data_IF_519356348140
#
_entry.id   IF_519356348140
#
_cell.length_a   1.000
_cell.length_b   1.000
_cell.length_c   1.000
_cell.angle_alpha   90.00
_cell.angle_beta   90.00
_cell.angle_gamma   90.00
#
_symmetry.space_group_name_H-M   'P 1'
#
loop_
_entity.id
_entity.type
_entity.pdbx_description
1 polymer ?
#
# COMPACT_ATOMS: atom_id res chain seq x y z
N UNK A 1 15.36 8.82 -3.76
CA UNK A 1 15.98 7.78 -3.64
C UNK A 1 16.85 7.42 -4.66
N UNK A 2 17.89 6.95 -5.19
CA UNK A 2 18.28 6.85 -6.49
C UNK A 2 18.17 5.26 -6.79
N UNK A 3 17.84 4.80 -7.71
CA UNK A 3 17.55 3.46 -8.27
C UNK A 3 19.04 3.09 -8.83
N UNK A 4 19.70 2.13 -8.67
CA UNK A 4 20.69 1.62 -9.47
C UNK A 4 20.46 1.49 -11.03
N UNK A 5 21.49 1.84 -11.92
CA UNK A 5 21.27 1.53 -13.55
C UNK A 5 20.87 0.03 -13.55
N UNK A 6 21.28 -0.95 -13.47
CA UNK A 6 21.31 -2.30 -13.32
C UNK A 6 19.82 -2.49 -13.03
N UNK A 7 19.44 -2.17 -11.99
CA UNK A 7 17.98 -2.33 -11.49
C UNK A 7 17.11 -2.09 -12.64
N UNK A 8 17.31 -0.83 -13.06
CA UNK A 8 16.31 -0.10 -13.79
C UNK A 8 16.34 -1.03 -15.49
N UNK A 9 17.61 -1.05 -15.56
CA UNK A 9 17.77 -2.32 -16.84
C UNK A 9 17.06 -3.68 -17.01
N UNK A 10 17.03 -4.25 -15.32
CA UNK A 10 16.62 -5.19 -15.20
C UNK A 10 15.05 -5.35 -15.15
N UNK A 11 14.40 -3.94 -14.33
CA UNK A 11 12.96 -3.99 -14.50
C UNK A 11 12.88 -3.46 -16.05
N UNK A 12 13.35 -2.86 -16.93
CA UNK A 12 12.91 -2.77 -18.47
C UNK A 12 12.77 -4.11 -18.85
N UNK A 13 13.78 -5.33 -19.00
CA UNK A 13 13.64 -6.31 -19.62
C UNK A 13 12.98 -7.36 -19.07
N UNK A 14 12.53 -7.37 -17.63
CA UNK A 14 12.14 -8.41 -17.09
C UNK A 14 10.55 -7.98 -17.23
N UNK A 15 10.00 -6.35 -17.82
CA UNK A 15 8.60 -6.09 -17.54
C UNK A 15 8.10 -5.43 -19.29
N UNK A 16 9.07 -5.91 -20.28
CA UNK A 16 9.10 -5.51 -21.47
C UNK A 16 8.59 -4.53 -22.20
N UNK A 17 9.19 -3.28 -21.24
CA UNK A 17 9.02 -1.77 -21.64
C UNK A 17 9.12 -0.94 -22.83
N UNK A 18 8.75 -1.13 -23.60
CA UNK A 18 8.65 -0.45 -24.96
C UNK A 18 8.44 0.79 -25.20
N UNK A 19 6.96 1.33 -24.56
CA UNK A 19 6.53 2.42 -24.92
C UNK A 19 6.16 3.31 -23.41
N UNK A 20 5.81 4.77 -23.99
CA UNK A 20 5.46 5.47 -22.40
C UNK A 20 4.45 4.58 -21.56
N UNK A 21 3.44 4.18 -22.32
CA UNK A 21 1.96 3.48 -22.37
C UNK A 21 2.92 2.29 -21.14
N UNK A 22 3.61 1.71 -21.63
CA UNK A 22 4.20 0.54 -20.87
C UNK A 22 4.43 1.34 -19.43
N UNK A 23 5.37 2.22 -19.18
CA UNK A 23 6.11 3.12 -18.16
C UNK A 23 4.52 3.03 -17.24
N UNK A 24 3.92 3.76 -17.47
CA UNK A 24 2.90 4.35 -16.76
C UNK A 24 2.13 3.12 -15.94
N UNK A 25 1.73 1.80 -16.94
CA UNK A 25 1.48 0.34 -16.02
C UNK A 25 2.23 -0.10 -15.31
N UNK A 26 3.74 -0.23 -15.60
CA UNK A 26 4.57 -0.47 -14.47
C UNK A 26 4.12 0.67 -13.01
N UNK A 27 4.26 1.66 -13.16
CA UNK A 27 4.17 2.65 -12.00
C UNK A 27 2.93 2.65 -11.73
N UNK A 28 1.89 2.27 -12.31
CA UNK A 28 0.35 1.93 -11.88
C UNK A 28 0.66 0.68 -10.80
N UNK A 29 1.12 -0.15 -11.30
CA UNK A 29 1.27 -1.31 -10.92
C UNK A 29 1.81 -1.48 -9.06
N UNK A 30 2.89 -0.98 -9.79
CA UNK A 30 4.04 -0.92 -8.37
C UNK A 30 3.32 0.32 -7.18
N UNK A 31 3.02 1.28 -7.74
CA UNK A 31 2.19 2.07 -6.50
C UNK A 31 1.36 1.23 -6.60
N UNK A 32 0.21 0.40 -6.59
CA UNK A 32 -0.67 0.30 -6.07
C UNK A 32 -0.30 -1.55 -5.34
N UNK A 33 0.97 -2.04 -5.30
CA UNK A 33 1.54 -3.05 -4.84
C UNK A 33 2.04 -2.05 -3.30
N UNK A 34 2.63 -1.16 -3.61
CA UNK A 34 3.21 -0.36 -2.58
C UNK A 34 2.49 0.22 -1.12
N UNK A 35 1.09 0.29 -1.97
CA UNK A 35 -0.26 0.65 -1.02
C UNK A 35 -0.70 -0.55 -0.40
N UNK A 36 -0.75 -1.67 -1.29
CA UNK A 36 -1.07 -2.73 -0.39
C UNK A 36 -0.63 -3.15 0.70
N UNK A 37 0.85 -3.22 0.35
CA UNK A 37 1.87 -3.60 1.56
C UNK A 37 1.49 -2.46 2.40
N UNK A 38 2.01 -1.43 2.60
CA UNK A 38 1.86 -0.01 3.41
C UNK A 38 0.41 -0.37 4.22
N UNK A 39 -0.39 -0.69 3.98
CA UNK A 39 -1.99 -1.17 4.46
C UNK A 39 -1.58 -1.75 5.48
N UNK A 40 -1.20 -3.02 4.54
CA UNK A 40 -0.80 -4.43 5.35
C UNK A 40 -0.44 -4.32 6.89
N UNK A 41 0.90 -3.46 6.27
CA UNK A 41 1.46 -2.93 7.48
C UNK A 41 0.99 -2.52 8.17
N UNK A 42 0.00 -1.72 8.06
CA UNK A 42 -0.56 -0.66 9.34
C UNK A 42 -1.46 -1.31 10.18
N UNK A 43 -1.79 -2.66 9.49
CA UNK A 43 -2.96 -3.51 10.08
C UNK A 43 -2.61 -4.26 11.06
N UNK A 44 -1.39 -5.06 10.93
CA UNK A 44 -0.43 -5.82 11.74
C UNK A 44 0.12 -4.72 12.95
N UNK A 45 0.61 -3.11 12.70
CA UNK A 45 0.81 -2.77 13.78
C UNK A 45 -0.38 -2.48 14.78
N UNK A 46 -1.13 -2.34 14.11
CA UNK A 46 -2.73 -1.82 14.75
C UNK A 46 -2.90 -2.89 15.67
N UNK A 47 -2.50 -4.64 15.16
CA UNK A 47 -2.81 -5.46 15.60
C UNK A 47 -2.26 -5.72 16.88
N UNK A 48 -1.26 -5.79 16.58
CA UNK A 48 -0.14 -5.88 17.78
C UNK A 48 -0.06 -4.69 18.68
N UNK A 49 -0.15 -4.10 18.73
CA UNK A 49 -0.27 -2.64 19.90
C UNK A 49 -1.44 -3.16 20.45
N UNK A 50 -2.62 -3.66 19.94
CA UNK A 50 -4.21 -3.70 20.67
C UNK A 50 -3.81 -5.08 21.65
N UNK A 51 -3.13 -6.66 21.15
CA UNK A 51 -2.37 -7.42 21.77
C UNK A 51 -1.56 -6.72 22.62
N UNK A 52 -0.35 -5.84 22.84
CA UNK A 52 0.47 -5.53 23.35
C UNK A 52 -0.22 -4.98 24.84
N UNK A 53 -1.12 -3.84 24.38
CA UNK A 53 -1.23 -2.89 25.25
C UNK A 53 -2.52 -3.79 26.26
N UNK A 54 -2.90 -4.41 25.99
CA UNK A 54 -4.53 -5.15 26.86
C UNK A 54 -3.77 -5.92 27.63
N UNK A 55 -2.22 -6.53 27.75
CA UNK A 55 -2.02 -7.35 28.27
C UNK A 55 -2.66 -8.82 28.28
N UNK A 56 -3.00 -9.33 29.48
CA UNK A 56 -3.79 -10.65 29.67
C UNK A 56 -5.02 -10.97 28.84
N UNK A 57 -5.33 -9.49 28.48
CA UNK A 57 -6.83 -9.93 27.96
C UNK A 57 -6.59 -9.96 26.56
N UNK A 58 -7.38 -11.08 26.07
CA UNK A 58 -7.46 -11.92 24.89
C UNK A 58 -8.57 -11.08 24.37
N UNK A 59 -7.62 -10.24 22.97
CA UNK A 59 -8.42 -9.77 21.92
C UNK A 59 -8.98 -10.89 20.84
N UNK A 60 -10.09 -10.72 20.63
CA UNK A 60 -11.27 -11.37 19.35
C UNK A 60 -10.25 -10.66 18.12
N UNK A 61 -9.67 -9.75 18.15
CA UNK A 61 -9.65 -9.12 16.95
C UNK A 61 -8.41 -9.55 16.35
N UNK A 62 -8.74 -9.77 14.85
CA UNK A 62 -7.33 -10.58 13.66
C UNK A 62 -8.15 -9.77 12.41
N UNK A 63 -6.61 -10.45 11.86
CA UNK A 63 -7.56 -10.66 9.85
C UNK A 63 -8.51 -10.35 9.71
N UNK A 64 -9.14 -9.97 8.92
CA UNK A 64 -10.33 -11.14 8.42
C UNK A 64 -10.86 -10.50 7.09
N UNK A 65 -10.30 -10.87 6.29
CA UNK A 65 -10.16 -10.62 4.23
C UNK A 65 -10.24 -9.58 4.13
N UNK A 66 -10.19 -8.82 3.14
CA UNK A 66 -10.25 -7.65 2.34
C UNK A 66 -11.38 -6.93 2.04
N UNK A 67 -11.61 -6.06 1.77
CA UNK A 67 -12.92 -5.26 1.10
C UNK A 67 -12.45 -4.23 -0.18
N UNK A 68 -12.61 -4.62 -1.22
CA UNK A 68 -12.25 -3.93 -2.90
C UNK A 68 -12.69 -2.31 -2.89
N UNK A 69 -11.59 -1.55 -3.05
CA UNK A 69 -12.07 -0.14 -3.13
C UNK A 69 -11.65 0.11 -4.47
N UNK A 70 -11.88 0.66 -5.31
CA UNK A 70 -11.99 1.75 -6.38
C UNK A 70 -10.85 2.94 -5.93
N UNK A 71 -9.52 3.31 -6.65
CA UNK A 71 -9.03 4.12 -6.38
C UNK A 71 -8.77 5.09 -7.76
N UNK A 72 -8.67 6.71 -7.68
CA UNK A 72 -8.04 6.98 -8.74
C UNK A 72 -7.03 7.81 -8.36
N UNK A 73 -5.86 7.38 -9.53
CA UNK A 73 -4.28 7.72 -9.24
C UNK A 73 -4.14 8.80 -10.44
N UNK A 74 -2.93 9.27 -10.50
CA UNK A 74 -2.41 10.04 -11.54
C UNK A 74 -2.22 9.16 -12.56
N UNK A 75 -1.60 7.89 -12.59
CA UNK A 75 -1.53 6.79 -13.55
C UNK A 75 -3.03 5.86 -13.62
N UNK A 76 -4.13 6.24 -13.37
CA UNK A 76 -4.93 5.56 -13.51
C UNK A 76 -6.15 5.26 -12.79
N UNK A 77 -6.89 4.57 -12.70
CA UNK A 77 -7.53 3.71 -11.91
C UNK A 77 -7.51 2.18 -12.10
N UNK A 78 -7.84 2.06 -10.20
CA UNK A 78 -7.45 0.52 -10.38
C UNK A 78 -8.49 0.14 -9.12
N UNK A 79 -8.30 -1.36 -8.94
CA UNK A 79 -8.96 -1.91 -7.68
C UNK A 79 -7.64 -2.38 -6.86
N UNK A 80 -8.12 -1.81 -5.25
CA UNK A 80 -7.09 -2.22 -4.88
C UNK A 80 -7.83 -2.87 -3.35
N UNK A 81 -7.21 -3.81 -2.73
CA UNK A 81 -7.79 -4.96 -1.41
C UNK A 81 -7.44 -4.34 -0.14
N UNK A 82 -8.30 -3.96 0.86
CA UNK A 82 -8.33 -2.75 1.80
C UNK A 82 -8.12 -4.19 2.96
N UNK A 83 -7.37 -4.47 3.50
CA UNK A 83 -6.94 -5.19 4.98
C UNK A 83 -8.20 -4.92 5.73
N UNK A 84 -8.78 -6.01 6.17
CA UNK A 84 -9.99 -5.59 7.04
C UNK A 84 -9.59 -6.49 8.16
N UNK A 85 -10.25 -5.99 9.81
CA UNK A 85 -9.76 -6.55 10.84
C UNK A 85 -11.38 -7.18 11.37
N UNK A 86 -11.20 -8.27 12.16
CA UNK A 86 -12.42 -8.94 12.53
C UNK A 86 -13.31 -7.62 13.34
N UNK A 87 -13.49 -6.73 14.01
CA UNK A 87 -14.17 -6.13 14.82
C UNK A 87 -15.01 -5.15 13.90
N UNK A 88 -14.01 -4.53 12.65
CA UNK A 88 -14.40 -3.81 11.20
C UNK A 88 -13.95 -2.05 11.83
N UNK A 89 -12.84 -1.96 12.73
CA UNK A 89 -12.67 -0.88 13.34
C UNK A 89 -11.27 -0.55 12.70
N UNK A 90 -10.74 -1.17 11.67
CA UNK A 90 -9.17 -1.15 11.54
C UNK A 90 -9.95 0.80 9.88
N UNK A 91 -8.86 1.25 10.20
CA UNK A 91 -8.77 2.15 8.47
C UNK A 91 -7.91 2.86 8.53
N UNK A 92 -7.16 2.29 7.48
CA UNK A 92 -6.54 2.91 7.00
C UNK A 92 -5.38 4.17 6.82
N UNK A 93 -4.59 4.52 7.78
CA UNK A 93 -4.49 6.26 7.97
C UNK A 93 -3.98 6.69 6.12
N UNK A 94 -3.15 5.77 5.57
CA UNK A 94 -2.71 6.19 3.96
C UNK A 94 -3.91 6.43 3.05
N UNK A 95 -4.76 5.93 3.55
CA UNK A 95 -6.14 5.72 2.41
C UNK A 95 -7.47 6.08 3.38
N UNK A 96 -7.83 7.14 3.91
CA UNK A 96 -9.14 7.04 4.32
C UNK A 96 -10.15 6.50 4.34
N UNK A 97 -11.17 5.99 4.74
CA UNK A 97 -12.63 5.29 4.22
C UNK A 97 -13.00 5.87 3.13
N UNK A 98 -13.32 7.06 2.81
CA UNK A 98 -14.06 7.85 2.40
C UNK A 98 -13.18 8.28 0.81
N UNK A 99 -11.98 8.09 1.04
CA UNK A 99 -10.53 9.02 -0.09
C UNK A 99 -10.79 7.70 -1.07
N UNK A 100 -11.44 8.51 -2.42
CA UNK A 100 -11.28 7.98 -3.71
C UNK A 100 -10.05 8.15 -4.44
N UNK A 101 -9.89 9.69 -4.31
CA UNK A 101 -8.70 10.22 -5.95
C UNK A 101 -7.44 10.53 -4.71
N UNK A 102 -6.18 10.12 -5.03
CA UNK A 102 -4.97 9.31 -4.32
C UNK A 102 -4.48 10.36 -5.05
N UNK A 103 -4.64 10.80 -6.60
CA UNK A 103 -3.40 11.77 -7.15
C UNK A 103 -2.63 12.21 -6.13
N UNK A 104 -3.43 13.30 -5.00
CA UNK A 104 -2.41 14.37 -4.79
C UNK A 104 -1.38 13.80 -3.62
N UNK A 105 -1.85 12.39 -3.13
CA UNK A 105 -0.88 11.69 -1.93
C UNK A 105 0.39 10.63 -2.48
N UNK A 106 0.41 10.72 -3.76
CA UNK A 106 1.93 9.59 -4.96
C UNK A 106 2.83 9.85 -4.21
N UNK A 107 3.09 11.20 -4.39
CA UNK A 107 4.28 11.57 -3.88
C UNK A 107 4.73 11.15 -2.56
N UNK A 108 3.54 11.72 -1.52
CA UNK A 108 4.09 11.55 -0.53
C UNK A 108 4.29 9.97 -0.18
N UNK A 109 3.45 9.28 -0.26
CA UNK A 109 3.97 7.61 -0.53
C UNK A 109 4.93 7.26 -1.25
N UNK A 110 5.59 7.32 -2.37
CA UNK A 110 6.98 7.32 -2.76
C UNK A 110 8.01 7.66 -1.77
N UNK A 111 7.98 8.90 -1.19
CA UNK A 111 9.30 9.60 -0.06
C UNK A 111 8.68 8.95 0.99
N UNK A 112 7.87 8.21 1.74
CA UNK A 112 7.84 7.50 2.04
C UNK A 112 8.60 6.32 1.84
N UNK A 113 8.10 5.65 0.99
CA UNK A 113 8.82 4.28 0.62
C UNK A 113 10.12 4.78 0.40
N UNK A 114 10.49 5.86 -0.26
CA UNK A 114 12.01 6.08 -0.71
C UNK A 114 13.02 6.20 0.95
N UNK A 115 12.47 6.26 1.77
CA UNK A 115 13.28 6.97 3.00
C UNK A 115 13.51 5.22 3.89
N UNK A 116 12.95 4.82 3.44
CA UNK A 116 12.96 3.13 3.97
C UNK A 116 12.33 2.99 5.02
N UNK A 117 11.09 3.56 5.34
CA UNK A 117 10.40 3.21 6.16
C UNK A 117 9.62 2.01 6.89
N UNK A 118 9.67 1.25 7.68
CA UNK A 118 9.60 0.29 8.24
C UNK A 118 7.75 0.26 9.18
N UNK A 119 7.08 -0.17 9.04
CA UNK A 119 6.34 -0.56 10.27
C UNK A 119 6.62 -1.71 11.54
N UNK A 120 7.74 -2.31 10.94
CA UNK A 120 8.06 -3.34 11.92
C UNK A 120 8.73 -2.86 13.16
#
# INVERSE_FOLDING_TARGET
MAVAKEQIRQIISENNINSVADIYTLLKDSFKDILQELMEAELDATLSYEKNHKGDLQTDNKRNGHSTKNLKSQYGEFKIDVPRDRNGEFEPKLIPKYQRDISGIEEKVISLYARGMSYT
#
